data_IF_611843629306
#
_entry.id   IF_611843629306
#
_cell.length_a   1.000
_cell.length_b   1.000
_cell.length_c   1.000
_cell.angle_alpha   90.00
_cell.angle_beta   90.00
_cell.angle_gamma   90.00
#
_symmetry.space_group_name_H-M   'P 1'
#
loop_
_entity.id
_entity.type
_entity.pdbx_description
1 polymer ?
#
# COMPACT_ATOMS: atom_id res chain seq x y z
N UNK A 1 -4.59 5.28 1.31
CA UNK A 1 -3.38 5.20 1.36
C UNK A 1 -2.55 5.57 0.32
N UNK A 2 -1.05 6.12 0.99
CA UNK A 2 -0.17 7.14 -0.27
C UNK A 2 0.08 5.90 -1.16
N UNK A 3 -0.22 5.83 -2.39
CA UNK A 3 0.88 4.81 -2.94
C UNK A 3 1.92 5.50 -3.40
N UNK A 4 3.09 3.95 -3.30
CA UNK A 4 4.36 4.24 -4.07
C UNK A 4 4.44 5.18 -4.86
N UNK A 5 5.63 5.97 -5.10
CA UNK A 5 5.86 6.78 -6.26
C UNK A 5 7.17 5.90 -7.24
N UNK A 6 6.72 6.96 -8.30
CA UNK A 6 8.39 6.87 -9.25
C UNK A 6 8.82 7.69 -9.60
N UNK A 7 9.88 7.68 -10.28
CA UNK A 7 10.60 8.97 -10.84
C UNK A 7 10.43 8.79 -12.67
N UNK A 8 9.29 9.64 -13.06
CA UNK A 8 9.40 9.55 -14.27
C UNK A 8 10.31 11.21 -15.25
N UNK A 9 11.37 10.94 -16.40
CA UNK A 9 11.79 12.68 -16.90
C UNK A 9 10.45 12.97 -17.42
N UNK A 10 11.16 14.19 -17.34
CA UNK A 10 9.69 15.30 -17.73
C UNK A 10 9.68 15.11 -19.19
N UNK A 11 10.49 14.88 -19.85
CA UNK A 11 10.78 14.92 -21.41
C UNK A 11 9.68 13.28 -21.93
N UNK A 12 9.33 12.52 -21.37
CA UNK A 12 8.75 10.99 -21.33
C UNK A 12 7.16 11.49 -20.84
N UNK A 13 6.93 12.38 -19.99
CA UNK A 13 5.31 13.10 -20.08
C UNK A 13 4.51 13.67 -21.01
N UNK A 14 3.67 13.85 -20.87
CA UNK A 14 3.00 14.54 -21.80
C UNK A 14 2.10 15.41 -21.44
N UNK A 15 1.70 16.38 -22.58
CA UNK A 15 1.15 18.00 -21.92
C UNK A 15 -0.55 18.11 -21.43
N UNK A 16 -0.77 18.35 -20.32
CA UNK A 16 -1.35 18.10 -19.33
C UNK A 16 -1.54 17.11 -18.07
N UNK A 17 0.16 16.80 -18.10
CA UNK A 17 0.10 15.30 -17.01
C UNK A 17 0.04 16.37 -15.90
N UNK A 18 -0.08 15.41 -14.51
CA UNK A 18 -0.70 16.38 -13.59
C UNK A 18 0.69 15.57 -12.41
N UNK A 19 1.10 16.44 -11.30
CA UNK A 19 1.66 15.48 -10.53
C UNK A 19 2.07 16.67 -8.76
N UNK A 20 2.85 15.82 -8.14
CA UNK A 20 2.64 16.72 -7.24
C UNK A 20 4.37 16.63 -6.31
N UNK A 21 4.79 16.05 -6.81
CA UNK A 21 6.49 16.65 -6.76
C UNK A 21 7.39 16.77 -7.95
N UNK A 22 8.30 17.71 -8.07
CA UNK A 22 9.25 17.87 -8.98
C UNK A 22 10.13 17.80 -8.38
N UNK A 23 11.09 16.44 -8.76
CA UNK A 23 12.91 16.12 -8.60
C UNK A 23 13.28 16.98 -9.88
N UNK A 24 14.76 17.90 -9.49
CA UNK A 24 15.47 18.15 -9.94
C UNK A 24 17.06 18.57 -9.20
N UNK A 25 18.30 18.42 -9.44
CA UNK A 25 19.55 18.62 -9.07
C UNK A 25 19.74 19.35 -8.01
N UNK A 26 19.98 19.13 -6.52
CA UNK A 26 19.90 19.82 -5.67
C UNK A 26 19.08 19.55 -5.33
N UNK A 27 17.44 19.44 -5.23
CA UNK A 27 16.25 19.25 -4.53
C UNK A 27 15.24 18.98 -4.86
N UNK A 28 14.25 19.01 -4.28
CA UNK A 28 12.81 18.75 -4.54
C UNK A 28 11.51 19.78 -4.33
N UNK A 29 10.73 19.98 -5.03
CA UNK A 29 9.50 20.85 -4.80
C UNK A 29 8.04 20.09 -4.65
N UNK A 30 7.44 20.39 -3.64
CA UNK A 30 6.39 19.54 -3.80
C UNK A 30 5.25 21.08 -3.62
N UNK A 31 4.10 20.49 -4.94
CA UNK A 31 3.04 21.58 -5.17
C UNK A 31 2.28 20.55 -6.49
N UNK A 32 1.26 21.69 -6.78
CA UNK A 32 0.41 20.79 -7.77
C UNK A 32 1.43 21.55 -9.19
N UNK A 33 1.73 20.32 -9.96
CA UNK A 33 2.00 21.07 -11.24
C UNK A 33 1.30 20.32 -12.55
N UNK A 34 1.20 20.91 -13.75
CA UNK A 34 0.91 20.61 -14.75
C UNK A 34 1.88 20.82 -15.62
N UNK A 35 2.00 19.69 -16.50
CA UNK A 35 2.79 20.51 -17.58
C UNK A 35 1.86 20.91 -19.25
N UNK A 36 2.48 22.28 -19.73
CA UNK A 36 2.09 22.95 -20.48
C UNK A 36 2.37 22.92 -21.85
N UNK A 37 4.18 22.47 -22.10
CA UNK A 37 4.31 22.14 -22.97
C UNK A 37 5.52 21.55 -22.57
N UNK A 38 6.34 20.71 -23.44
CA UNK A 38 7.59 20.05 -23.94
C UNK A 38 8.13 20.39 -25.05
N UNK A 39 9.42 21.09 -24.84
CA UNK A 39 10.05 21.63 -26.64
C UNK A 39 11.31 21.30 -26.50
N UNK A 40 11.59 20.14 -26.47
CA UNK A 40 13.24 19.18 -26.58
C UNK A 40 13.93 19.48 -25.17
N UNK A 41 15.34 20.61 -25.29
CA UNK A 41 15.71 20.89 -23.70
C UNK A 41 15.09 21.64 -23.08
N UNK A 42 13.94 22.38 -22.97
CA UNK A 42 12.74 22.96 -22.06
C UNK A 42 11.38 22.49 -22.21
N UNK A 43 10.66 22.61 -20.87
CA UNK A 43 9.32 22.42 -20.56
C UNK A 43 8.89 23.77 -19.86
N UNK A 44 7.53 24.04 -20.31
CA UNK A 44 6.79 24.54 -19.31
C UNK A 44 6.14 24.11 -18.40
N UNK A 45 6.25 24.72 -16.74
CA UNK A 45 5.18 23.48 -16.17
C UNK A 45 4.81 25.16 -15.38
N UNK A 46 3.34 24.80 -15.23
CA UNK A 46 2.29 25.25 -14.69
C UNK A 46 2.27 25.26 -13.16
N UNK A 47 2.55 26.05 -12.26
CA UNK A 47 2.87 25.62 -11.05
C UNK A 47 1.48 26.57 -10.02
N UNK A 48 0.75 26.20 -9.33
CA UNK A 48 -0.62 27.06 -8.97
C UNK A 48 -1.20 28.10 -10.09
N UNK A 49 -0.70 29.15 -10.14
CA UNK A 49 -1.32 30.37 -11.32
C UNK A 49 -0.28 31.32 -12.20
N UNK A 50 1.16 30.48 -12.18
CA UNK A 50 1.75 30.61 -13.04
C UNK A 50 2.79 29.50 -13.70
N UNK A 51 3.30 30.08 -14.61
CA UNK A 51 4.03 29.13 -16.02
C UNK A 51 5.89 29.63 -15.71
N UNK A 52 6.46 28.47 -15.21
CA UNK A 52 7.46 28.62 -14.99
C UNK A 52 8.09 27.65 -16.19
N UNK A 53 9.57 28.00 -16.40
CA UNK A 53 10.48 27.63 -17.65
C UNK A 53 11.84 26.78 -17.16
N UNK A 54 11.58 25.65 -17.82
CA UNK A 54 12.76 24.32 -16.99
C UNK A 54 13.11 23.67 -17.85
N UNK A 55 14.93 23.50 -17.57
CA UNK A 55 15.19 22.55 -18.64
C UNK A 55 15.27 21.21 -18.29
N UNK A 56 14.86 20.33 -18.95
CA UNK A 56 14.31 18.80 -19.28
C UNK A 56 15.53 18.44 -18.76
N UNK A 57 16.79 18.40 -18.84
CA UNK A 57 17.96 17.79 -17.82
C UNK A 57 17.85 17.28 -16.64
N UNK A 58 17.89 16.48 -15.85
CA UNK A 58 17.51 16.36 -14.78
C UNK A 58 16.55 16.43 -13.65
N UNK A 59 15.23 16.72 -14.84
CA UNK A 59 13.96 17.21 -14.21
C UNK A 59 13.15 16.03 -14.58
N UNK A 60 12.33 15.35 -13.34
CA UNK A 60 11.44 14.38 -12.79
C UNK A 60 10.25 14.60 -12.65
N UNK A 61 9.50 14.40 -12.64
CA UNK A 61 8.60 13.75 -12.05
C UNK A 61 8.23 12.73 -11.37
N UNK A 62 7.63 12.95 -10.06
CA UNK A 62 7.25 12.01 -9.07
C UNK A 62 5.87 11.77 -9.06
N UNK A 63 5.70 10.70 -9.82
CA UNK A 63 3.95 9.98 -9.84
C UNK A 63 3.61 8.79 -9.28
N UNK A 64 2.50 8.51 -8.92
CA UNK A 64 2.54 7.35 -8.47
C UNK A 64 2.63 6.09 -9.58
N UNK A 65 2.78 4.87 -8.99
CA UNK A 65 2.84 3.74 -9.67
C UNK A 65 1.27 3.42 -10.31
N UNK A 66 1.12 2.99 -11.19
CA UNK A 66 0.22 1.91 -12.30
C UNK A 66 -0.33 1.20 -11.11
N UNK A 67 -1.22 0.39 -11.24
CA UNK A 67 -2.32 -0.54 -10.67
C UNK A 67 -0.87 -2.03 -11.05
N UNK A 68 -0.67 -2.24 -12.22
CA UNK A 68 0.11 -2.95 -12.96
C UNK A 68 1.50 -3.10 -11.99
N UNK A 69 2.08 -2.10 -12.20
CA UNK A 69 3.76 -1.58 -11.36
C UNK A 69 3.33 -1.58 -10.11
N UNK A 70 2.10 -1.16 -9.55
CA UNK A 70 1.78 -1.92 -7.65
C UNK A 70 1.77 -3.17 -7.50
N UNK A 71 1.16 -3.87 -8.35
CA UNK A 71 0.72 -4.86 -8.21
C UNK A 71 2.38 -5.97 -8.16
N UNK A 72 2.90 -5.77 -9.71
CA UNK A 72 4.14 -6.13 -9.94
C UNK A 72 4.77 -6.37 -8.66
N UNK A 73 5.37 -5.35 -7.82
CA UNK A 73 5.89 -4.64 -7.05
C UNK A 73 5.77 -5.40 -6.02
N UNK A 74 4.56 -5.64 -5.56
CA UNK A 74 4.29 -6.27 -4.24
C UNK A 74 3.75 -7.59 -4.09
N UNK A 75 3.84 -8.54 -5.18
CA UNK A 75 3.43 -9.75 -6.15
C UNK A 75 3.93 -10.72 -4.50
N UNK A 76 5.14 -10.83 -4.52
CA UNK A 76 5.57 -12.13 -3.71
C UNK A 76 4.86 -11.85 -2.19
N UNK A 77 5.45 -10.82 -1.64
CA UNK A 77 4.67 -10.27 -0.49
C UNK A 77 3.08 -10.62 -0.24
N UNK A 78 2.74 -10.40 -1.31
CA UNK A 78 1.11 -10.58 -1.37
C UNK A 78 0.62 -12.23 -1.13
N UNK A 79 1.50 -13.06 -2.25
CA UNK A 79 1.43 -14.10 -2.16
C UNK A 79 1.43 -15.10 -0.53
N UNK A 80 2.94 -14.81 -0.17
CA UNK A 80 3.19 -15.09 1.50
C UNK A 80 2.02 -14.84 2.20
N UNK A 81 1.52 -13.62 1.83
CA UNK A 81 0.16 -13.18 3.38
C UNK A 81 -0.95 -14.16 2.83
N UNK A 82 -1.24 -14.12 1.71
CA UNK A 82 -2.03 -15.17 1.06
C UNK A 82 -2.05 -16.52 1.68
N UNK A 83 -0.78 -17.03 1.36
CA UNK A 83 0.00 -18.18 2.26
C UNK A 83 -1.02 -18.46 3.35
N UNK A 84 -0.49 -17.92 4.14
CA UNK A 84 -0.06 -17.44 5.56
C UNK A 84 -2.11 -17.58 5.99
N UNK A 85 -2.55 -16.62 5.65
CA UNK A 85 -4.26 -16.22 5.60
C UNK A 85 -4.63 -17.61 5.04
N UNK A 86 -4.29 -18.55 4.35
CA UNK A 86 -5.39 -19.64 4.26
C UNK A 86 -4.98 -20.68 5.25
N UNK A 87 -3.75 -20.73 6.12
CA UNK A 87 -3.60 -21.56 7.02
C UNK A 87 -4.33 -20.59 8.58
N UNK A 88 -4.90 -21.51 8.69
CA UNK A 88 -5.82 -21.16 10.28
C UNK A 88 -4.85 -21.41 11.46
N UNK A 89 -4.16 -20.13 11.98
CA UNK A 89 -2.88 -20.22 13.37
C UNK A 89 -3.80 -20.81 14.55
N UNK A 90 -3.99 -22.09 15.19
CA UNK A 90 -4.25 -22.22 16.48
C UNK A 90 -3.50 -21.51 17.96
N UNK A 91 -3.71 -20.24 17.82
CA UNK A 91 -3.21 -19.19 18.99
C UNK A 91 -3.88 -19.49 20.15
N UNK A 92 -2.67 -19.70 20.95
CA UNK A 92 -3.41 -19.81 22.93
C UNK A 92 -2.79 -18.28 22.71
N UNK A 93 -3.57 -17.47 24.21
CA UNK A 93 -3.41 -16.28 24.53
C UNK A 93 -1.66 -16.54 25.07
N UNK A 94 -1.66 -17.16 25.29
CA UNK A 94 0.38 -17.50 25.72
C UNK A 94 1.30 -16.96 24.35
N UNK A 95 0.64 -17.54 22.97
CA UNK A 95 1.22 -17.00 22.41
C UNK A 95 0.87 -16.21 21.35
N UNK A 96 -0.21 -14.99 21.51
CA UNK A 96 -0.76 -13.87 20.96
C UNK A 96 0.45 -12.86 21.16
N UNK A 97 0.81 -13.21 23.05
CA UNK A 97 1.79 -11.97 23.55
C UNK A 97 0.95 -10.85 24.00
N UNK A 98 1.54 -9.45 24.47
CA UNK A 98 1.17 -8.42 24.62
C UNK A 98 0.28 -7.59 23.54
N UNK A 99 -1.01 -6.79 23.46
CA UNK A 99 -1.43 -6.73 22.19
C UNK A 99 -1.83 -5.03 22.25
N UNK A 100 -1.23 -4.45 21.15
CA UNK A 100 -1.88 -2.86 20.47
C UNK A 100 -3.50 -3.16 19.33
N UNK A 101 -4.18 -3.05 19.93
CA UNK A 101 -4.86 -3.17 18.75
C UNK A 101 -4.47 -2.09 17.58
N UNK A 102 -4.33 -2.77 16.37
CA UNK A 102 -4.40 -1.87 15.59
C UNK A 102 -5.56 -0.99 14.52
N UNK A 103 -5.94 -0.31 14.62
CA UNK A 103 -7.25 0.30 14.17
C UNK A 103 -7.19 0.54 12.63
N UNK A 104 -6.20 0.90 12.24
CA UNK A 104 -6.38 1.50 11.14
C UNK A 104 -6.06 1.24 9.70
N UNK A 105 -6.43 -0.30 8.99
CA UNK A 105 -5.76 0.46 7.78
C UNK A 105 -5.77 -0.56 6.67
N UNK A 106 -6.48 -2.14 7.13
CA UNK A 106 -6.43 -2.89 5.85
C UNK A 106 -6.67 -2.49 4.54
N UNK A 107 -6.05 -2.29 3.56
CA UNK A 107 -6.56 -2.22 2.25
C UNK A 107 -7.37 -3.40 1.64
N UNK A 108 -8.26 -3.26 0.75
CA UNK A 108 -9.38 -3.93 0.43
C UNK A 108 -8.48 -4.88 -0.77
N UNK A 109 -7.32 -5.21 -0.45
CA UNK A 109 -6.30 -6.37 -1.08
C UNK A 109 -5.24 -6.71 -0.64
N UNK A 110 -4.56 -7.82 -1.13
CA UNK A 110 -3.76 -8.17 -1.14
C UNK A 110 -2.37 -7.73 -1.06
N UNK A 111 -2.29 -6.68 -2.24
CA UNK A 111 -1.14 -6.48 -2.80
C UNK A 111 -1.02 -5.20 -1.43
N UNK A 112 -2.11 -4.25 -0.99
CA UNK A 112 -2.13 -3.24 -0.37
C UNK A 112 -1.83 -3.99 1.31
N UNK A 113 -1.98 -5.07 0.79
CA UNK A 113 -1.18 -5.08 2.64
C UNK A 113 -0.31 -5.79 2.65
N UNK A 114 0.47 -6.54 1.90
CA UNK A 114 1.97 -6.54 1.52
C UNK A 114 2.72 -5.03 1.92
N UNK A 115 2.07 -3.77 0.73
CA UNK A 115 2.69 -2.80 0.42
C UNK A 115 2.84 -2.17 2.42
N UNK A 116 1.91 -2.28 2.93
CA UNK A 116 1.74 -1.53 4.78
C UNK A 116 2.65 -2.95 5.34
N UNK A 117 2.67 -3.52 5.06
CA UNK A 117 3.85 -5.05 5.79
C UNK A 117 5.21 -4.77 5.66
N UNK A 118 5.67 -4.31 4.81
CA UNK A 118 6.75 -3.90 3.90
C UNK A 118 7.13 -2.84 4.70
N UNK A 119 6.73 -1.57 4.35
CA UNK A 119 6.29 -0.39 4.59
C UNK A 119 6.67 -0.10 6.19
N UNK A 120 6.40 -0.63 6.98
CA UNK A 120 6.26 -0.69 8.49
C UNK A 120 7.28 -1.78 9.50
N UNK A 121 7.91 -2.79 8.21
CA UNK A 121 8.93 -3.81 8.70
C UNK A 121 7.73 -4.81 9.53
N UNK A 122 6.53 -4.98 9.08
CA UNK A 122 5.52 -5.84 9.78
C UNK A 122 5.78 -7.29 8.81
N UNK A 123 5.74 -8.43 10.17
CA UNK A 123 5.40 -9.57 9.29
C UNK A 123 4.40 -10.10 9.81
N UNK A 124 3.18 -10.68 9.04
CA UNK A 124 2.11 -11.36 9.42
C UNK A 124 2.50 -13.10 9.24
N UNK A 125 1.73 -13.24 10.98
CA UNK A 125 2.03 -14.64 11.74
C UNK A 125 0.73 -15.39 10.81
N UNK A 126 -0.30 -14.82 10.70
CA UNK A 126 -1.65 -15.17 10.87
C UNK A 126 -2.95 -14.98 11.00
N UNK A 127 -3.76 -16.13 11.30
CA UNK A 127 -5.25 -15.41 11.74
C UNK A 127 -5.80 -16.49 12.49
N UNK A 128 -7.00 -15.98 13.12
CA UNK A 128 -7.72 -17.64 13.97
C UNK A 128 -9.17 -16.61 14.55
N UNK A 129 -10.41 -17.67 14.50
CA UNK A 129 -11.62 -17.47 14.61
C UNK A 129 -11.54 -17.22 16.52
N UNK A 130 -12.13 -15.57 16.46
CA UNK A 130 -12.63 -15.33 17.86
C UNK A 130 -13.67 -16.43 18.56
N UNK A 131 -13.19 -16.64 20.10
CA UNK A 131 -14.28 -16.84 20.56
C UNK A 131 -15.61 -16.42 20.84
N UNK A 132 -16.94 -16.61 21.13
CA UNK A 132 -17.72 -15.63 21.37
C UNK A 132 -17.80 -14.65 22.85
N UNK A 133 -17.00 -14.58 23.38
CA UNK A 133 -16.84 -13.86 24.46
C UNK A 133 -15.42 -12.44 23.53
N UNK A 134 -14.99 -13.29 22.23
CA UNK A 134 -14.21 -11.90 22.48
C UNK A 134 -14.64 -11.34 20.70
N UNK A 135 -15.45 -11.58 20.40
CA UNK A 135 -16.19 -11.10 18.96
C UNK A 135 -16.63 -9.59 19.25
N UNK A 136 -16.24 -8.67 19.10
CA UNK A 136 -16.80 -7.50 18.78
C UNK A 136 -17.91 -7.03 17.94
N UNK A 137 -18.18 -5.87 18.47
CA UNK A 137 -19.64 -5.36 17.59
C UNK A 137 -19.38 -3.84 17.06
N UNK A 138 -18.73 -3.64 16.13
CA UNK A 138 -18.12 -1.97 15.72
C UNK A 138 -19.16 -1.56 14.85
N UNK A 139 -19.95 -0.61 14.74
CA UNK A 139 -20.27 -0.08 14.14
C UNK A 139 -21.82 -0.93 13.37
N UNK A 140 -22.17 -1.69 14.03
CA UNK A 140 -23.03 -2.71 13.74
C UNK A 140 -22.56 -3.92 12.78
N UNK A 141 -21.03 -3.91 12.95
CA UNK A 141 -20.75 -5.31 12.38
C UNK A 141 -19.99 -5.83 13.11
N UNK A 142 -20.31 -7.36 12.95
CA UNK A 142 -19.50 -8.04 13.54
C UNK A 142 -18.13 -8.58 13.27
N UNK A 143 -17.40 -8.43 14.43
CA UNK A 143 -15.71 -8.57 13.98
C UNK A 143 -15.45 -10.13 15.01
N UNK A 144 -15.36 -10.97 14.06
CA UNK A 144 -15.01 -12.30 14.64
C UNK A 144 -14.12 -13.47 13.90
N UNK A 145 -12.48 -12.40 13.75
CA UNK A 145 -11.53 -12.79 13.65
C UNK A 145 -10.39 -11.96 13.93
N UNK A 146 -9.18 -12.63 14.35
CA UNK A 146 -7.93 -11.80 14.90
C UNK A 146 -6.65 -12.14 13.49
N UNK A 147 -6.17 -11.23 13.25
CA UNK A 147 -5.24 -11.27 12.33
C UNK A 147 -4.10 -10.94 13.40
N UNK A 148 -2.79 -11.83 13.70
CA UNK A 148 -1.79 -11.38 14.22
C UNK A 148 -0.49 -11.21 13.31
N UNK A 149 0.15 -9.95 13.56
CA UNK A 149 1.03 -9.73 12.98
C UNK A 149 2.83 -9.29 14.16
N UNK A 150 3.91 -9.12 13.86
CA UNK A 150 4.86 -8.54 14.75
C UNK A 150 5.60 -7.50 14.01
N UNK A 151 6.03 -6.47 14.56
CA UNK A 151 7.42 -5.58 14.20
C UNK A 151 8.56 -6.36 14.47
N UNK A 152 9.16 -6.35 13.28
CA UNK A 152 10.24 -7.30 12.92
C UNK A 152 11.65 -6.50 13.92
N UNK A 153 11.67 -5.03 13.91
CA UNK A 153 12.66 -4.63 14.64
C UNK A 153 12.81 -5.05 16.80
N UNK A 154 11.41 -4.82 17.16
CA UNK A 154 11.06 -5.25 18.69
C UNK A 154 10.64 -7.13 18.55
N UNK A 155 10.50 -7.23 18.12
CA UNK A 155 9.22 -8.47 17.87
C UNK A 155 7.68 -8.24 18.73
N UNK A 156 7.63 -7.36 18.89
CA UNK A 156 6.41 -6.76 19.64
C UNK A 156 4.84 -7.45 18.35
N UNK A 157 4.46 -8.27 19.29
CA UNK A 157 3.28 -8.63 18.43
C UNK A 157 1.63 -7.52 18.50
N UNK A 158 1.11 -8.10 17.85
CA UNK A 158 0.11 -7.37 17.80
C UNK A 158 -1.55 -8.19 17.31
N UNK A 159 -2.47 -7.95 17.33
CA UNK A 159 -3.77 -8.34 16.62
C UNK A 159 -4.55 -7.54 15.94
N UNK A 160 -5.55 -7.57 15.50
CA UNK A 160 -6.22 -7.01 14.79
C UNK A 160 -7.70 -7.38 14.75
N UNK A 161 -9.04 -6.85 14.96
CA UNK A 161 -10.41 -7.90 14.51
C UNK A 161 -10.66 -7.78 13.01
N UNK A 162 -11.62 -8.44 12.39
CA UNK A 162 -11.52 -8.17 11.23
C UNK A 162 -12.95 -9.39 10.81
N UNK A 163 -13.71 -9.16 10.25
CA UNK A 163 -14.78 -10.13 9.46
C UNK A 163 -14.17 -10.81 8.78
N UNK A 164 -14.71 -12.24 8.79
CA UNK A 164 -14.59 -13.40 8.42
C UNK A 164 -13.91 -13.47 6.78
N UNK A 165 -15.72 -13.05 6.73
CA UNK A 165 -15.77 -12.90 4.65
C UNK A 165 -14.85 -11.74 4.19
N UNK A 166 -14.44 -11.29 4.91
CA UNK A 166 -13.17 -10.29 4.07
C UNK A 166 -12.08 -11.05 4.39
N UNK A 167 -11.83 -12.15 4.68
CA UNK A 167 -10.26 -12.79 4.32
C UNK A 167 -10.51 -13.44 3.50
N UNK A 168 -12.00 -14.23 3.53
CA UNK A 168 -12.66 -15.28 2.08
C UNK A 168 -12.29 -14.42 0.97
N UNK A 169 -13.31 -13.51 1.22
CA UNK A 169 -13.23 -12.92 -0.46
C UNK A 169 -11.71 -12.33 -1.10
N UNK A 170 -10.65 -11.81 0.19
CA UNK A 170 -9.52 -11.57 -0.82
C UNK A 170 -8.58 -12.72 -1.02
N UNK A 171 -9.11 -13.82 -0.21
CA UNK A 171 -8.21 -14.92 -1.02
C UNK A 171 -9.66 -15.30 -2.17
N UNK A 172 -10.12 -15.45 -2.41
CA UNK A 172 -11.01 -15.78 -3.78
C UNK A 172 -10.54 -14.77 -5.06
N UNK A 173 -10.54 -13.71 -4.27
CA UNK A 173 -10.46 -12.03 -5.18
C UNK A 173 -8.65 -12.39 -5.94
N UNK A 174 -7.67 -13.08 -5.12
CA UNK A 174 -6.63 -13.34 -5.45
C UNK A 174 -6.19 -14.71 -6.52
N UNK A 175 -7.38 -15.34 -6.06
CA UNK A 175 -7.12 -17.16 -6.38
C UNK A 175 -7.26 -16.56 -8.23
N UNK A 176 -8.53 -15.93 -8.35
CA UNK A 176 -9.04 -15.37 -9.77
C UNK A 176 -8.30 -14.87 -10.97
N UNK A 177 -7.17 -13.84 -10.25
CA UNK A 177 -5.93 -13.32 -10.62
C UNK A 177 -4.53 -14.01 -11.10
N UNK A 178 -4.62 -14.88 -10.36
CA UNK A 178 -3.53 -16.00 -10.56
C UNK A 178 -3.87 -17.34 -11.83
N UNK A 179 -5.35 -17.27 -11.64
CA UNK A 179 -5.84 -18.04 -12.51
C UNK A 179 -5.88 -17.12 -14.30
N UNK A 180 -6.27 -16.01 -14.28
CA UNK A 180 -5.81 -15.56 -15.58
C UNK A 180 -4.45 -15.09 -16.08
N UNK A 181 -3.39 -15.08 -15.46
CA UNK A 181 -1.97 -14.91 -16.20
C UNK A 181 -1.67 -16.24 -16.22
#
# INVERSE_FOLDING_TARGET
MRRDTKLVPIKKMKVGDKFHNLRRPGGSQMASFEIVEICGAYCKIKVYDREETYSTEGLFAEVPLSDEEFKAKYKDGAAIIIEKLRNEISLTNENIGMHEMWNSWIGTDPYEFAAECEKNDIELIGWFELGDNAREFCDGIMLDIGIVAKYNDDNTRFWCHFRKDWIVKMIEEWEKEITLQ
#
